data_IF_186395100072
#
_entry.id   IF_186395100072
#
_cell.length_a   1.000
_cell.length_b   1.000
_cell.length_c   1.000
_cell.angle_alpha   90.00
_cell.angle_beta   90.00
_cell.angle_gamma   90.00
#
_symmetry.space_group_name_H-M   'P 1'
#
loop_
_entity.id
_entity.type
_entity.pdbx_description
1 polymer ?
#
# COMPACT_ATOMS: atom_id res chain seq x y z
N UNK A 1 17.28 -8.12 5.69
CA UNK A 1 15.65 -7.08 5.24
C UNK A 1 15.89 -5.88 5.45
N UNK A 2 15.72 -4.83 4.51
CA UNK A 2 16.10 -3.52 4.40
C UNK A 2 15.48 -2.79 5.46
N UNK A 3 14.44 -3.32 5.66
CA UNK A 3 13.73 -2.53 7.02
C UNK A 3 14.79 -2.22 8.46
N UNK A 4 15.37 -3.31 8.61
CA UNK A 4 16.36 -3.34 9.55
C UNK A 4 17.04 -2.64 9.52
N UNK A 5 17.69 -1.91 8.22
CA UNK A 5 18.76 -0.77 8.19
C UNK A 5 18.46 0.40 8.36
N UNK A 6 17.34 0.50 8.37
CA UNK A 6 16.56 1.62 9.16
C UNK A 6 16.22 1.82 9.99
N UNK A 7 16.52 1.00 11.21
CA UNK A 7 16.08 0.99 12.91
C UNK A 7 15.77 2.13 13.48
N UNK A 8 16.90 3.05 13.14
CA UNK A 8 16.32 4.60 13.70
C UNK A 8 14.94 5.48 13.41
N UNK A 9 14.83 4.95 12.07
CA UNK A 9 13.62 5.92 11.79
C UNK A 9 12.41 4.99 11.51
N UNK A 10 12.52 3.51 11.35
CA UNK A 10 11.23 2.64 11.25
C UNK A 10 11.31 1.92 12.39
N UNK A 11 10.09 1.47 12.60
CA UNK A 11 9.74 0.32 13.43
C UNK A 11 9.32 -1.11 12.81
N UNK A 12 9.72 -2.06 13.12
CA UNK A 12 8.60 -3.16 12.49
C UNK A 12 8.31 -4.03 13.51
N UNK A 13 6.42 -3.97 13.68
CA UNK A 13 5.76 -4.77 15.00
C UNK A 13 4.96 -5.86 14.06
N UNK A 14 5.14 -6.88 14.27
CA UNK A 14 5.05 -8.52 13.79
C UNK A 14 5.09 -8.24 12.24
N UNK A 15 3.86 -7.25 11.39
CA UNK A 15 3.89 -7.04 10.18
C UNK A 15 3.86 -6.42 9.84
N UNK A 16 4.13 -4.60 10.32
CA UNK A 16 3.21 -3.71 10.41
C UNK A 16 4.60 -2.43 10.50
N UNK A 17 4.97 -1.79 9.65
CA UNK A 17 5.81 -1.16 9.29
C UNK A 17 5.52 0.51 9.98
N UNK A 18 6.11 1.02 10.81
CA UNK A 18 5.70 2.94 11.52
C UNK A 18 6.98 3.40 12.03
N UNK A 19 6.99 4.75 11.82
CA UNK A 19 7.70 5.90 12.40
C UNK A 19 8.34 5.44 13.66
N UNK A 20 9.42 5.17 14.25
CA UNK A 20 9.74 5.24 15.61
C UNK A 20 9.21 6.48 16.78
N UNK A 21 9.26 7.68 15.61
CA UNK A 21 8.68 8.73 16.56
C UNK A 21 7.73 9.89 15.44
N UNK A 22 6.95 10.60 15.79
CA UNK A 22 6.60 11.65 14.63
C UNK A 22 6.95 12.84 14.15
N UNK A 23 8.47 12.71 14.98
CA UNK A 23 9.74 13.60 14.44
C UNK A 23 10.27 13.53 13.05
N UNK A 24 10.42 11.73 13.11
CA UNK A 24 10.97 10.94 12.22
C UNK A 24 9.90 11.12 11.20
N UNK A 25 8.81 11.19 10.76
CA UNK A 25 8.05 11.20 9.97
C UNK A 25 8.29 12.39 9.37
N UNK A 26 8.26 13.60 10.19
CA UNK A 26 8.16 15.22 10.13
C UNK A 26 9.53 15.42 9.10
N UNK A 27 10.73 14.81 9.60
CA UNK A 27 11.92 15.20 9.20
C UNK A 27 11.74 14.30 7.94
N UNK A 28 11.25 12.91 7.34
CA UNK A 28 11.43 12.95 5.64
C UNK A 28 10.37 13.56 4.96
N UNK A 29 9.25 14.32 5.78
CA UNK A 29 8.98 15.09 5.04
C UNK A 29 9.00 16.51 4.10
N UNK A 30 10.13 16.70 5.27
CA UNK A 30 10.94 18.09 4.85
C UNK A 30 11.93 18.00 4.45
N UNK A 31 12.95 16.89 4.24
CA UNK A 31 14.28 16.76 3.43
C UNK A 31 14.06 16.28 2.24
N UNK A 32 15.20 16.62 0.88
CA UNK A 32 15.62 16.72 0.02
C UNK A 32 15.72 15.05 -0.20
N UNK A 33 15.18 14.63 -0.03
CA UNK A 33 15.14 12.61 0.55
C UNK A 33 14.59 12.16 -1.17
N UNK A 34 13.64 13.61 -1.28
CA UNK A 34 12.54 13.12 -2.53
C UNK A 34 13.30 13.95 -3.24
N UNK A 35 14.55 13.97 -4.68
CA UNK A 35 14.97 15.17 -5.56
C UNK A 35 14.36 15.31 -6.47
N UNK A 36 12.72 14.71 -6.67
CA UNK A 36 11.65 15.09 -7.78
C UNK A 36 10.45 15.37 -6.82
N UNK A 37 10.85 15.70 -5.76
CA UNK A 37 9.44 15.97 -4.82
C UNK A 37 8.40 15.26 -4.41
N UNK A 38 7.87 15.11 -3.35
CA UNK A 38 6.78 14.54 -2.73
C UNK A 38 6.14 13.67 -3.99
N UNK A 39 5.24 14.86 -4.59
CA UNK A 39 4.32 14.42 -5.29
C UNK A 39 4.74 13.37 -6.69
N UNK A 40 5.58 13.78 -7.20
CA UNK A 40 6.53 12.96 -8.02
C UNK A 40 6.63 11.40 -7.39
N UNK A 41 6.80 11.04 -5.89
CA UNK A 41 6.54 9.85 -5.33
C UNK A 41 5.82 9.55 -5.23
N UNK A 42 4.40 10.47 -4.91
CA UNK A 42 2.38 9.95 -4.97
C UNK A 42 2.61 9.32 -6.42
N UNK A 43 3.07 10.52 -7.67
CA UNK A 43 2.89 10.07 -8.62
C UNK A 43 3.08 8.46 -9.13
N UNK A 44 4.31 8.15 -8.68
CA UNK A 44 5.13 7.06 -8.88
C UNK A 44 4.06 5.95 -8.01
N UNK A 45 4.18 6.01 -7.29
CA UNK A 45 2.87 4.92 -6.42
C UNK A 45 2.23 4.35 -6.81
N UNK A 46 0.99 5.71 -7.36
CA UNK A 46 -0.11 5.69 -8.10
C UNK A 46 -0.60 4.87 -9.45
N UNK A 47 0.76 4.82 -10.22
CA UNK A 47 1.15 4.44 -11.12
C UNK A 47 1.49 3.07 -11.36
N UNK A 48 2.21 2.69 -9.87
CA UNK A 48 2.13 0.95 -9.95
C UNK A 48 1.48 -0.06 -9.10
N UNK A 49 0.45 1.11 -8.62
CA UNK A 49 -0.84 0.23 -7.71
C UNK A 49 -1.64 0.36 -8.67
N UNK A 50 -1.77 1.21 -9.77
CA UNK A 50 -2.82 0.27 -11.27
C UNK A 50 -2.09 -0.75 -11.97
N UNK A 51 -0.71 -0.83 -11.77
CA UNK A 51 -0.54 -1.68 -12.21
C UNK A 51 -0.09 -2.79 -12.02
N UNK A 52 -0.13 -3.14 -10.14
CA UNK A 52 -0.16 -4.65 -9.38
C UNK A 52 -1.85 -4.83 -9.26
N UNK A 53 -3.09 -3.54 -9.69
CA UNK A 53 -4.05 -3.87 -9.42
C UNK A 53 -4.97 -4.74 -11.09
N UNK A 54 -3.92 -3.87 -11.68
CA UNK A 54 -4.16 -4.37 -12.85
C UNK A 54 -3.85 -6.19 -13.66
N UNK A 55 -2.99 -6.72 -12.87
CA UNK A 55 -1.97 -7.73 -13.25
C UNK A 55 -2.81 -8.58 -11.72
N UNK A 56 -3.43 -8.46 -10.84
CA UNK A 56 -3.93 -8.86 -10.03
C UNK A 56 -5.38 -9.07 -9.96
N UNK A 57 -6.32 -7.77 -10.04
CA UNK A 57 -7.81 -7.84 -9.92
C UNK A 57 -8.23 -8.79 -11.10
N UNK A 58 -8.86 -9.73 -10.78
CA UNK A 58 -9.84 -9.73 -11.77
C UNK A 58 -11.52 -10.12 -11.03
N UNK A 59 -12.56 -10.60 -11.82
CA UNK A 59 -14.19 -10.72 -11.67
C UNK A 59 -14.32 -11.71 -10.98
N UNK A 60 -14.99 -11.47 -9.64
CA UNK A 60 -15.09 -12.57 -8.62
C UNK A 60 -13.95 -13.28 -8.17
N UNK A 61 -12.94 -12.39 -7.71
CA UNK A 61 -11.61 -12.88 -7.39
C UNK A 61 -11.74 -14.21 -6.25
N UNK A 62 -12.67 -13.97 -5.67
CA UNK A 62 -12.87 -15.29 -4.19
C UNK A 62 -13.44 -16.12 -4.83
N UNK A 63 -14.30 -16.37 -6.10
CA UNK A 63 -15.14 -17.31 -6.83
C UNK A 63 -16.32 -17.25 -5.95
N UNK A 64 -16.67 -16.30 -5.48
CA UNK A 64 -18.43 -16.05 -4.75
C UNK A 64 -19.47 -16.25 -5.56
N UNK A 65 -19.51 -16.20 -7.20
CA UNK A 65 -20.45 -16.83 -7.82
C UNK A 65 -21.29 -15.73 -8.32
N UNK A 66 -22.28 -15.10 -6.68
CA UNK A 66 -23.30 -14.16 -6.80
C UNK A 66 -22.93 -12.74 -6.20
N UNK A 67 -23.31 -11.76 -6.48
CA UNK A 67 -23.94 -10.45 -5.98
C UNK A 67 -24.68 -10.77 -4.77
N UNK A 68 -24.18 -10.60 -3.44
CA UNK A 68 -24.92 -10.60 -1.79
C UNK A 68 -24.54 -11.96 -1.35
N UNK A 69 -23.42 -12.75 -1.90
CA UNK A 69 -22.84 -13.91 -0.87
C UNK A 69 -22.51 -13.12 0.24
N UNK A 70 -23.38 -14.07 1.28
CA UNK A 70 -22.97 -13.74 2.68
C UNK A 70 -21.14 -13.67 3.38
N UNK A 71 -20.75 -12.20 3.54
CA UNK A 71 -19.84 -12.11 4.56
C UNK A 71 -18.84 -12.84 5.36
N UNK A 72 -19.63 -13.51 6.32
CA UNK A 72 -19.72 -14.82 7.27
C UNK A 72 -19.42 -16.03 6.88
N UNK A 73 -19.49 -15.99 5.35
CA UNK A 73 -19.68 -17.27 4.75
C UNK A 73 -18.63 -17.22 4.07
N UNK A 74 -17.53 -16.40 3.65
CA UNK A 74 -16.41 -15.78 2.88
C UNK A 74 -15.20 -16.57 3.48
N UNK A 75 -14.58 -17.71 2.89
CA UNK A 75 -13.48 -17.54 3.56
C UNK A 75 -12.37 -17.81 2.46
N UNK A 76 -11.55 -16.86 3.22
CA UNK A 76 -9.75 -16.44 2.85
C UNK A 76 -8.89 -17.34 2.32
N UNK A 77 -8.98 -17.83 1.00
CA UNK A 77 -7.90 -18.89 0.59
C UNK A 77 -6.72 -18.43 1.39
N UNK A 78 -5.87 -19.68 1.29
CA UNK A 78 -3.85 -19.68 1.56
C UNK A 78 -3.59 -20.10 0.15
N UNK A 79 -2.75 -19.07 -0.40
CA UNK A 79 -2.58 -17.68 -0.11
C UNK A 79 -3.64 -17.01 -0.58
N UNK A 80 -3.88 -15.78 0.34
CA UNK A 80 -4.51 -14.82 -0.18
C UNK A 80 -4.63 -14.07 -1.63
N UNK A 81 -5.36 -14.06 -2.40
CA UNK A 81 -5.28 -13.99 -3.76
C UNK A 81 -5.14 -11.94 -3.76
N UNK A 82 -5.48 -11.60 -2.79
CA UNK A 82 -5.63 -10.22 -2.55
C UNK A 82 -4.15 -9.85 -1.69
N UNK A 83 -3.60 -10.37 -1.42
CA UNK A 83 -2.11 -10.21 0.01
C UNK A 83 -1.08 -9.08 -1.06
N UNK A 84 -0.93 -9.42 -2.15
CA UNK A 84 0.38 -8.46 -2.82
C UNK A 84 -0.32 -6.73 -3.56
N UNK A 85 -1.90 -7.32 -3.52
CA UNK A 85 -2.51 -5.92 -4.12
C UNK A 85 -3.36 -5.38 -3.16
N UNK A 86 -3.54 -6.00 -1.72
CA UNK A 86 -4.59 -4.89 -0.57
C UNK A 86 -3.73 -3.68 -0.64
N UNK A 87 -2.96 -3.30 -0.42
CA UNK A 87 -2.25 -1.86 -0.31
C UNK A 87 -3.04 -1.18 -1.51
N UNK A 88 -2.33 -1.51 -2.82
CA UNK A 88 -2.72 -1.02 -4.00
C UNK A 88 -4.51 -0.70 -4.16
N UNK A 89 -5.11 -1.65 -3.67
CA UNK A 89 -6.53 -1.67 -3.66
C UNK A 89 -7.06 -0.07 -2.89
N UNK A 90 -6.48 -0.07 -1.90
CA UNK A 90 -7.01 0.89 -0.53
C UNK A 90 -6.27 1.95 -1.16
N UNK A 91 -5.16 2.37 -1.53
CA UNK A 91 -4.58 3.62 -1.35
C UNK A 91 -3.92 4.70 -2.40
N UNK A 92 -4.25 3.75 -3.90
CA UNK A 92 -4.36 4.42 -4.68
C UNK A 92 -4.90 5.79 -5.05
N UNK A 93 -5.73 5.59 -4.78
CA UNK A 93 -6.29 7.05 -5.11
C UNK A 93 -5.73 8.40 -4.04
N UNK A 94 -5.51 7.55 -2.74
CA UNK A 94 -5.03 8.88 -1.82
C UNK A 94 -3.13 9.48 -2.67
N UNK A 95 -2.76 8.26 -3.20
CA UNK A 95 -1.92 9.10 -3.98
C UNK A 95 -1.99 9.57 -5.19
N UNK A 96 -3.23 8.92 -5.68
CA UNK A 96 -4.11 10.23 -7.21
C UNK A 96 -4.13 11.55 -6.76
N UNK A 97 -4.51 11.87 -5.27
CA UNK A 97 -4.63 12.91 -5.12
C UNK A 97 -3.23 13.77 -4.66
N UNK A 98 -2.32 13.36 -4.00
CA UNK A 98 -1.56 13.65 -3.31
C UNK A 98 -0.36 13.69 -4.91
N UNK A 99 -0.55 13.59 -5.93
CA UNK A 99 -0.18 13.85 -6.87
C UNK A 99 0.10 15.18 -7.78
N UNK A 100 -1.60 15.15 -7.26
CA UNK A 100 -2.04 17.14 -8.20
C UNK A 100 -1.75 17.92 -7.22
N UNK A 101 -0.80 18.13 -6.08
CA UNK A 101 -0.66 19.36 -5.58
C UNK A 101 0.58 20.37 -5.92
#
# INVERSE_FOLDING_TARGET
>A
EIIGLCGSFLALRERTISFVHQSARDFWVKQTIFPSGLAHVHYIIFSRSLQVMSKTLRRDIFGLGAPGFPIDQVKQPTPDPLSSARYSCVYWVDHLLQCNH
#
